data_IF_290384353403
#
_entry.id   IF_290384353403
#
_cell.length_a   1.000
_cell.length_b   1.000
_cell.length_c   1.000
_cell.angle_alpha   90.00
_cell.angle_beta   90.00
_cell.angle_gamma   90.00
#
_symmetry.space_group_name_H-M   'P 1'
#
loop_
_entity.id
_entity.type
_entity.pdbx_description
1 polymer ?
#
# COMPACT_ATOMS: atom_id res chain seq x y z
N UNK A 1 -16.76 16.02 -5.50
CA UNK A 1 -15.99 15.78 -7.08
C UNK A 1 -16.32 15.39 -8.14
N UNK A 2 -15.80 15.66 -8.84
CA UNK A 2 -16.01 15.77 -10.68
C UNK A 2 -16.12 14.20 -10.45
N UNK A 3 -17.51 13.91 -11.67
CA UNK A 3 -17.37 12.26 -11.91
C UNK A 3 -15.81 11.85 -12.60
N UNK A 4 -15.67 10.55 -12.53
CA UNK A 4 -14.92 10.18 -13.15
C UNK A 4 -15.97 8.91 -14.60
N UNK A 5 -15.50 9.05 -15.44
CA UNK A 5 -16.53 8.71 -16.38
C UNK A 5 -15.36 7.89 -17.60
N UNK A 6 -13.97 7.78 -16.98
CA UNK A 6 -13.08 6.66 -17.99
C UNK A 6 -13.20 5.21 -17.32
N UNK A 7 -12.81 4.25 -17.97
CA UNK A 7 -12.54 2.85 -17.56
C UNK A 7 -11.49 2.68 -16.65
N UNK A 8 -11.00 2.23 -15.65
CA UNK A 8 -10.58 1.88 -14.90
C UNK A 8 -9.58 0.41 -14.84
N UNK A 9 -8.30 0.39 -15.12
CA UNK A 9 -8.12 -1.13 -15.37
C UNK A 9 -7.08 -1.11 -14.06
N UNK A 10 -7.19 -2.46 -12.75
CA UNK A 10 -6.36 -2.61 -11.98
C UNK A 10 -5.97 -3.72 -12.05
N UNK A 11 -4.14 -4.12 -12.33
CA UNK A 11 -3.15 -4.91 -12.11
C UNK A 11 -3.14 -5.23 -10.84
N UNK A 12 -2.93 -6.23 -10.42
CA UNK A 12 -3.08 -6.90 -9.24
C UNK A 12 -4.24 -6.89 -8.53
N UNK A 13 -5.40 -6.72 -8.92
CA UNK A 13 -6.96 -6.47 -8.41
C UNK A 13 -7.45 -7.70 -6.83
N UNK A 14 -6.63 -8.87 -7.30
CA UNK A 14 -6.91 -9.52 -6.07
C UNK A 14 -5.84 -9.72 -4.76
N UNK A 15 -4.80 -8.87 -5.35
CA UNK A 15 -3.45 -8.21 -3.89
C UNK A 15 -4.31 -7.50 -2.92
N UNK A 16 -3.75 -7.09 -1.71
CA UNK A 16 -3.91 -6.90 -0.75
C UNK A 16 -4.71 -5.31 -0.97
N UNK A 17 -3.55 -4.25 -1.94
CA UNK A 17 -4.32 -2.89 -2.32
C UNK A 17 -4.81 -3.09 -3.58
N UNK A 18 -4.67 -3.67 -3.92
CA UNK A 18 -5.86 -3.74 -5.41
C UNK A 18 -7.42 -4.03 -5.41
N UNK A 19 -7.26 -4.94 -4.35
CA UNK A 19 -8.96 -5.25 -4.22
C UNK A 19 -9.50 -4.60 -3.59
N UNK A 20 -8.93 -3.61 -2.64
CA UNK A 20 -9.49 -2.54 -2.40
C UNK A 20 -9.74 -1.43 -2.56
N UNK A 21 -8.65 -1.31 -3.88
CA UNK A 21 -8.91 -0.20 -5.01
C UNK A 21 -10.71 -0.51 -5.90
N UNK A 22 -10.20 -2.05 -5.82
CA UNK A 22 -11.74 -2.09 -6.58
C UNK A 22 -13.23 -2.11 -6.43
N UNK A 23 -12.56 -2.50 -5.16
CA UNK A 23 -14.15 -2.52 -3.99
C UNK A 23 -14.47 -0.54 -4.01
N UNK A 24 -13.63 0.03 -3.69
CA UNK A 24 -13.75 1.50 -3.51
C UNK A 24 -14.18 2.20 -5.04
N UNK A 25 -13.44 1.53 -6.05
CA UNK A 25 -13.86 2.07 -7.45
C UNK A 25 -15.56 1.68 -8.05
N UNK A 26 -15.33 0.50 -7.33
CA UNK A 26 -17.28 0.24 -7.92
C UNK A 26 -18.18 0.75 -7.14
N UNK A 27 -17.91 1.05 -5.73
CA UNK A 27 -19.00 1.58 -5.26
C UNK A 27 -18.90 2.98 -5.61
N UNK A 28 -18.15 3.32 -6.37
CA UNK A 28 -18.06 5.04 -6.68
C UNK A 28 -19.24 4.93 -8.06
N UNK A 29 -19.06 3.32 -8.61
CA UNK A 29 -19.95 3.32 -9.88
C UNK A 29 -19.08 3.72 -10.91
N UNK A 30 -17.73 3.29 -11.18
CA UNK A 30 -16.65 3.09 -11.95
C UNK A 30 -16.85 1.77 -12.68
N UNK A 31 -16.16 1.48 -14.34
CA UNK A 31 -16.58 0.85 -15.01
C UNK A 31 -15.07 0.01 -14.62
N UNK A 32 -14.67 -0.95 -14.13
CA UNK A 32 -13.27 -0.99 -13.31
C UNK A 32 -13.07 -2.69 -14.10
N UNK A 33 -12.08 -3.30 -14.69
CA UNK A 33 -11.53 -3.84 -15.00
C UNK A 33 -10.42 -4.54 -14.27
N UNK A 34 -10.76 -5.30 -13.32
CA UNK A 34 -9.73 -6.56 -12.55
C UNK A 34 -8.90 -7.27 -13.43
N UNK A 35 -7.74 -7.10 -12.75
CA UNK A 35 -6.93 -8.23 -13.62
C UNK A 35 -5.91 -8.59 -12.76
N UNK A 36 -6.27 -9.99 -12.50
CA UNK A 36 -5.14 -10.92 -11.56
C UNK A 36 -4.40 -11.51 -12.40
N UNK A 37 -2.99 -12.26 -11.75
CA UNK A 37 -1.99 -13.16 -12.55
C UNK A 37 -2.89 -14.05 -12.91
N UNK A 38 -4.30 -14.40 -13.12
CA UNK A 38 -4.87 -15.69 -13.49
C UNK A 38 -5.28 -14.89 -14.77
N UNK A 39 -5.68 -13.57 -15.10
CA UNK A 39 -6.06 -13.06 -16.28
C UNK A 39 -4.73 -13.02 -16.95
N UNK A 40 -3.94 -12.18 -16.55
CA UNK A 40 -2.57 -11.36 -17.42
C UNK A 40 -1.01 -11.87 -16.16
N UNK A 41 -0.71 -13.07 -16.29
CA UNK A 41 1.05 -13.08 -15.69
C UNK A 41 2.04 -12.28 -16.28
N UNK A 42 1.92 -10.92 -15.41
CA UNK A 42 3.00 -9.81 -16.10
C UNK A 42 4.03 -10.58 -15.91
N UNK A 43 4.47 -11.42 -15.43
CA UNK A 43 6.16 -12.35 -15.22
C UNK A 43 6.23 -13.35 -16.37
N UNK A 44 5.23 -13.52 -17.19
CA UNK A 44 5.45 -14.22 -18.18
C UNK A 44 6.10 -13.06 -19.47
N UNK A 45 6.98 -14.27 -20.51
CA UNK A 45 7.21 -13.58 -21.68
C UNK A 45 6.47 -12.88 -22.51
N UNK A 46 5.39 -13.37 -22.75
CA UNK A 46 4.03 -12.64 -23.74
C UNK A 46 3.19 -11.59 -23.15
N UNK A 47 2.94 -11.02 -22.12
CA UNK A 47 2.32 -10.34 -20.66
C UNK A 47 1.93 -9.33 -21.42
N UNK A 48 3.41 -8.88 -21.46
CA UNK A 48 3.06 -7.70 -22.72
C UNK A 48 2.15 -7.36 -23.91
N UNK A 49 2.23 -8.14 -24.82
CA UNK A 49 0.79 -8.26 -25.90
C UNK A 49 -0.48 -8.81 -25.07
N UNK A 50 -0.85 -9.82 -24.37
CA UNK A 50 -2.23 -10.03 -23.31
C UNK A 50 -2.44 -8.89 -22.64
N UNK A 51 -1.67 -8.07 -22.44
CA UNK A 51 -2.32 -6.94 -21.75
C UNK A 51 -2.15 -6.10 -22.68
N UNK A 52 -1.45 -5.51 -23.76
CA UNK A 52 -2.26 -4.97 -24.42
C UNK A 52 -3.26 -4.81 -25.16
N UNK A 53 -3.73 -6.35 -25.50
CA UNK A 53 -4.77 -7.04 -26.01
C UNK A 53 -5.95 -6.24 -25.16
N UNK A 54 -5.91 -6.19 -24.43
CA UNK A 54 -6.92 -5.43 -23.40
C UNK A 54 -6.88 -4.31 -22.50
N UNK A 55 -6.13 -3.26 -22.85
CA UNK A 55 -6.03 -2.01 -23.15
C UNK A 55 -6.83 -1.23 -23.96
N UNK A 56 -7.59 -0.15 -23.39
CA UNK A 56 -7.72 0.80 -24.70
C UNK A 56 -7.42 2.31 -24.61
N UNK A 57 -7.84 2.88 -25.57
CA UNK A 57 -6.73 4.23 -25.37
C UNK A 57 -8.30 5.20 -24.95
N UNK A 58 -7.06 6.11 -23.47
CA UNK A 58 -7.68 6.53 -22.38
C UNK A 58 -8.16 6.02 -21.23
N UNK A 59 -7.66 5.00 -21.11
CA UNK A 59 -7.79 3.66 -19.80
C UNK A 59 -6.89 4.49 -18.70
N UNK A 60 -7.57 4.66 -17.61
CA UNK A 60 -6.71 5.03 -16.20
C UNK A 60 -6.26 3.76 -16.09
N UNK A 61 -4.65 3.49 -15.29
CA UNK A 61 -4.13 2.26 -14.70
C UNK A 61 -4.03 2.49 -13.74
N UNK A 62 -4.07 1.53 -12.18
CA UNK A 62 -3.57 1.63 -11.44
C UNK A 62 -2.78 -0.30 -10.90
N UNK A 63 -1.64 0.47 -11.08
CA UNK A 63 -0.06 -1.19 -11.16
C UNK A 63 -0.06 -0.85 -9.31
N UNK A 64 -0.84 -1.76 -9.18
CA UNK A 64 -0.89 -2.62 -7.86
C UNK A 64 -0.28 -4.21 -7.66
N UNK A 65 -0.19 -4.30 -9.12
CA UNK A 65 0.80 -5.66 -9.19
C UNK A 65 2.25 -5.42 -8.60
N UNK A 66 2.26 -6.74 -7.26
CA UNK A 66 4.22 -6.95 -7.08
C UNK A 66 3.81 -7.74 -6.11
N UNK A 67 5.22 -8.59 -6.29
CA UNK A 67 5.69 -9.38 -5.12
C UNK A 67 6.39 -9.09 -4.32
N UNK A 68 5.37 -8.60 -2.79
CA UNK A 68 5.28 -8.26 -1.87
C UNK A 68 5.83 -9.15 -0.67
N UNK A 69 6.25 -8.48 0.33
CA UNK A 69 7.68 -7.86 0.79
C UNK A 69 8.48 -8.37 -0.22
N UNK A 70 9.80 -7.82 -1.18
CA UNK A 70 10.81 -8.35 -1.90
C UNK A 70 11.52 -8.98 -0.87
N UNK A 71 12.03 -9.95 -0.67
CA UNK A 71 13.10 -10.75 0.34
C UNK A 71 14.46 -11.28 -0.30
N UNK A 72 14.68 -11.43 -1.72
CA UNK A 72 15.96 -11.93 -2.21
C UNK A 72 15.78 -11.48 -3.66
N UNK A 73 17.00 -11.53 -4.50
CA UNK A 73 17.09 -10.73 -5.54
C UNK A 73 16.33 -11.46 -6.73
N UNK A 74 15.96 -12.38 -6.61
CA UNK A 74 14.53 -13.05 -7.51
C UNK A 74 13.24 -12.17 -7.39
N UNK A 75 12.85 -12.01 -6.30
CA UNK A 75 11.94 -11.09 -6.49
C UNK A 75 11.80 -9.55 -6.74
N UNK A 76 13.08 -9.05 -6.74
CA UNK A 76 13.49 -8.01 -6.94
C UNK A 76 13.51 -8.06 -8.48
N UNK A 77 14.12 -9.16 -9.11
CA UNK A 77 13.83 -9.10 -11.33
C UNK A 77 12.46 -9.24 -11.23
N UNK A 78 11.77 -10.32 -10.51
CA UNK A 78 10.24 -10.69 -10.94
C UNK A 78 9.61 -9.19 -10.83
N UNK A 79 9.74 -8.14 -9.78
CA UNK A 79 8.70 -7.08 -9.48
C UNK A 79 9.38 -5.78 -11.23
N UNK A 80 10.60 -6.22 -11.28
CA UNK A 80 11.05 -5.28 -12.56
C UNK A 80 9.96 -5.70 -13.63
N UNK A 81 10.55 -6.79 -13.90
CA UNK A 81 9.83 -8.28 -15.25
C UNK A 81 8.46 -7.71 -15.46
N UNK A 82 7.64 -7.23 -14.16
CA UNK A 82 6.34 -6.85 -13.97
C UNK A 82 6.03 -5.83 -14.34
N UNK A 83 6.77 -4.80 -14.16
CA UNK A 83 6.71 -3.37 -14.63
C UNK A 83 7.27 -2.87 -16.05
N UNK A 84 7.76 -4.05 -16.28
CA UNK A 84 8.65 -3.51 -17.73
C UNK A 84 7.59 -4.12 -18.69
N UNK A 85 6.78 -5.43 -18.27
CA UNK A 85 5.42 -5.76 -19.08
C UNK A 85 4.42 -4.74 -18.79
N UNK A 86 4.18 -3.54 -18.13
CA UNK A 86 3.40 -2.94 -17.82
C UNK A 86 3.58 -1.91 -18.73
N UNK A 87 5.42 -1.09 -18.82
CA UNK A 87 5.73 -0.19 -19.81
C UNK A 87 5.21 -0.81 -21.33
N UNK A 88 5.50 -1.97 -21.20
CA UNK A 88 5.90 -2.74 -23.27
C UNK A 88 4.38 -2.45 -23.46
N UNK A 89 3.36 -2.83 -22.63
CA UNK A 89 2.19 -2.97 -23.25
C UNK A 89 1.14 -1.67 -23.56
N UNK A 90 1.72 -0.69 -22.84
CA UNK A 90 1.15 0.77 -23.00
C UNK A 90 2.12 1.55 -24.00
N UNK A 91 3.08 1.10 -25.10
CA UNK A 91 4.03 1.82 -25.88
C UNK A 91 2.66 2.26 -26.49
N UNK A 92 1.70 1.53 -27.43
CA UNK A 92 1.11 1.61 -28.27
C UNK A 92 -0.59 2.17 -27.92
N UNK A 93 -0.75 2.70 -26.82
CA UNK A 93 -2.35 2.62 -26.15
C UNK A 93 -1.98 4.36 -25.36
N UNK A 94 -2.98 5.06 -26.07
CA UNK A 94 -3.03 6.70 -25.13
C UNK A 94 -3.83 6.46 -24.01
N UNK A 95 -2.91 6.25 -23.22
CA UNK A 95 -3.41 5.97 -21.62
C UNK A 95 -3.76 6.80 -20.59
N UNK A 96 -4.73 7.69 -20.14
CA UNK A 96 -4.85 9.23 -19.16
C UNK A 96 -4.26 9.57 -18.47
N UNK A 97 -3.76 8.48 -17.70
CA UNK A 97 -3.36 8.60 -15.94
C UNK A 97 -2.62 7.03 -16.11
N UNK A 98 -1.50 6.87 -15.34
CA UNK A 98 -1.34 5.87 -14.37
C UNK A 98 -0.97 5.89 -13.04
N UNK A 99 -1.44 5.49 -12.34
CA UNK A 99 -1.25 5.01 -10.93
C UNK A 99 -0.36 4.26 -10.35
N UNK A 100 1.04 4.43 -9.62
CA UNK A 100 1.96 3.21 -9.55
C UNK A 100 1.82 3.16 -7.86
N UNK A 101 1.63 2.13 -7.02
CA UNK A 101 1.44 1.81 -6.02
C UNK A 101 2.83 1.30 -5.57
N UNK A 102 3.52 2.21 -4.95
CA UNK A 102 4.96 2.15 -4.31
C UNK A 102 4.86 1.66 -2.59
N UNK A 103 5.87 1.94 -2.25
CA UNK A 103 6.03 2.12 -0.73
C UNK A 103 7.05 3.25 -0.07
N UNK A 104 6.63 3.26 0.73
CA UNK A 104 7.41 4.44 1.92
C UNK A 104 9.24 3.57 2.13
N UNK A 105 9.42 2.78 2.34
CA UNK A 105 10.44 2.21 2.09
C UNK A 105 11.88 2.98 0.82
N UNK A 106 11.32 3.12 -0.41
CA UNK A 106 12.10 3.73 -0.69
C UNK A 106 12.66 5.48 0.10
N UNK A 107 12.31 5.62 1.05
CA UNK A 107 13.06 6.58 1.78
C UNK A 107 14.02 6.10 2.60
N UNK A 108 14.23 5.40 2.79
CA UNK A 108 14.69 3.85 4.25
C UNK A 108 14.40 3.76 5.08
N UNK A 109 14.78 3.72 6.15
CA UNK A 109 14.13 3.68 7.83
C UNK A 109 14.72 4.45 8.70
N UNK A 110 15.61 5.69 8.19
CA UNK A 110 16.18 6.38 9.69
C UNK A 110 15.07 7.43 10.45
N UNK A 111 15.19 7.77 11.09
CA UNK A 111 14.76 8.68 12.31
C UNK A 111 14.50 9.81 11.23
N UNK A 112 12.93 10.80 11.85
CA UNK A 112 12.94 11.97 11.14
C UNK A 112 11.61 12.22 10.73
N UNK A 113 10.96 13.35 9.85
CA UNK A 113 10.01 13.69 9.05
C UNK A 113 10.02 13.50 8.00
N UNK A 114 9.44 12.69 7.03
CA UNK A 114 8.93 12.30 5.89
C UNK A 114 7.97 13.33 4.97
N UNK A 115 8.55 13.60 4.20
CA UNK A 115 7.84 14.64 2.98
C UNK A 115 8.01 13.67 1.62
N UNK A 116 7.15 14.09 0.78
CA UNK A 116 7.36 13.92 -0.74
C UNK A 116 8.64 14.39 -1.41
N UNK A 117 9.27 15.49 -0.40
CA UNK A 117 10.56 15.81 -1.31
C UNK A 117 11.42 14.91 -0.33
N UNK A 118 11.46 14.36 0.47
CA UNK A 118 12.48 14.09 1.49
C UNK A 118 13.51 12.90 0.24
N UNK A 119 14.68 12.61 0.58
CA UNK A 119 15.69 12.05 -0.66
C UNK A 119 15.47 10.65 -0.75
N UNK A 120 15.59 9.64 -1.41
CA UNK A 120 15.31 8.25 -1.51
C UNK A 120 16.53 7.49 -1.32
N UNK A 121 16.50 7.16 0.06
CA UNK A 121 17.59 5.97 0.84
C UNK A 121 17.42 4.86 0.89
N UNK A 122 16.84 4.04 -0.15
CA UNK A 122 16.29 2.51 0.49
C UNK A 122 17.17 1.64 1.44
N UNK A 123 17.02 1.46 2.61
CA UNK A 123 18.02 0.55 2.99
C UNK A 123 17.68 -1.33 2.66
N UNK A 124 16.84 -1.36 2.15
CA UNK A 124 15.99 -2.81 1.71
C UNK A 124 15.80 -3.07 0.26
N UNK A 125 16.18 -4.37 0.23
CA UNK A 125 15.83 -5.10 -1.17
C UNK A 125 14.23 -4.52 -1.56
N UNK A 126 13.15 -4.48 -0.26
CA UNK A 126 11.85 -4.43 -0.74
C UNK A 126 11.79 -2.06 -1.42
N UNK A 127 12.38 -1.64 -0.25
CA UNK A 127 12.66 -0.47 -0.80
C UNK A 127 13.51 -0.10 -2.36
N UNK A 128 14.71 -0.84 -2.26
CA UNK A 128 15.24 -0.23 -3.84
C UNK A 128 14.10 -1.06 -4.87
N UNK A 129 13.87 -2.38 -4.45
CA UNK A 129 12.68 -2.27 -5.79
C UNK A 129 11.57 -1.66 -5.66
N UNK A 130 10.93 -1.03 -4.80
CA UNK A 130 9.80 -0.20 -5.09
C UNK A 130 10.19 1.20 -5.61
N UNK A 131 11.48 1.64 -5.51
CA UNK A 131 12.29 2.78 -6.07
C UNK A 131 12.59 2.35 -7.74
N UNK A 132 12.89 1.37 -8.04
CA UNK A 132 13.15 0.93 -9.12
C UNK A 132 12.01 0.65 -10.79
N UNK A 133 11.00 -0.05 -9.24
CA UNK A 133 9.69 0.52 -10.12
C UNK A 133 9.39 1.40 -10.05
N UNK A 134 8.79 2.59 -9.38
CA UNK A 134 8.98 3.76 -9.97
C UNK A 134 9.68 4.41 -11.35
N UNK A 135 11.20 4.35 -11.01
CA UNK A 135 11.86 4.92 -12.46
C UNK A 135 11.33 3.59 -13.74
N UNK A 136 11.02 2.98 -13.92
CA UNK A 136 10.70 1.99 -14.70
C UNK A 136 9.10 2.67 -15.27
N UNK A 137 8.85 2.60 -14.41
CA UNK A 137 7.39 3.40 -14.45
C UNK A 137 7.27 4.48 -15.32
N UNK A 138 7.94 5.47 -14.76
CA UNK A 138 8.58 6.50 -15.37
C UNK A 138 8.08 6.47 -16.91
N UNK A 139 8.96 5.76 -17.62
CA UNK A 139 9.23 5.79 -19.14
C UNK A 139 7.65 5.93 -19.57
N UNK A 140 6.83 5.29 -19.05
CA UNK A 140 5.39 5.30 -19.64
C UNK A 140 5.21 6.63 -20.04
N UNK A 141 4.36 6.74 -21.42
CA UNK A 141 4.29 8.21 -21.97
C UNK A 141 2.53 8.45 -21.42
N UNK A 142 2.63 9.03 -20.38
CA UNK A 142 1.38 9.29 -19.88
C UNK A 142 1.39 10.89 -19.68
N UNK A 143 0.15 11.36 -19.58
CA UNK A 143 -0.40 12.64 -19.31
C UNK A 143 -0.48 12.81 -18.06
N UNK A 144 -0.56 11.76 -16.88
CA UNK A 144 -0.47 11.73 -15.75
C UNK A 144 0.26 10.64 -15.18
N UNK A 145 1.08 11.01 -14.12
CA UNK A 145 1.69 10.03 -13.14
C UNK A 145 1.97 10.13 -11.80
N UNK A 146 0.89 9.27 -11.21
CA UNK A 146 0.98 9.27 -10.13
C UNK A 146 1.53 8.59 -9.23
N UNK A 147 2.41 8.30 -8.14
CA UNK A 147 3.14 7.17 -7.43
C UNK A 147 2.89 7.78 -6.28
N UNK A 148 1.85 6.67 -5.59
CA UNK A 148 1.61 6.60 -4.36
C UNK A 148 2.73 5.54 -3.28
N UNK A 149 3.23 6.37 -2.34
CA UNK A 149 3.86 5.78 -1.42
C UNK A 149 3.37 6.05 -0.25
N UNK A 150 2.66 4.24 0.07
CA UNK A 150 1.98 4.52 1.36
C UNK A 150 3.22 4.00 2.67
N UNK A 151 2.36 4.48 3.45
CA UNK A 151 3.56 4.05 4.94
C UNK A 151 2.69 2.73 5.16
N UNK A 152 3.32 2.29 6.86
CA UNK A 152 3.01 0.80 6.65
C UNK A 152 1.22 0.16 6.96
N UNK A 153 0.78 -0.33 5.66
CA UNK A 153 -0.19 -0.61 5.30
C UNK A 153 -1.09 -1.57 6.23
N UNK A 154 -2.08 -1.56 6.57
CA UNK A 154 -2.31 -2.76 7.47
C UNK A 154 -4.33 -2.74 7.28
N UNK A 155 -4.56 -3.80 7.40
CA UNK A 155 -6.23 -3.93 7.56
C UNK A 155 -6.52 -5.60 6.97
N UNK A 156 -7.95 -5.60 6.84
CA UNK A 156 -8.17 -6.60 6.51
C UNK A 156 -7.76 -6.95 4.91
N UNK A 157 -7.54 -8.67 4.68
CA UNK A 157 -7.30 -9.35 3.47
C UNK A 157 -5.47 -9.15 3.57
N UNK A 158 -5.13 -8.48 4.49
CA UNK A 158 -3.09 -8.62 4.72
C UNK A 158 -2.73 -10.04 4.50
N UNK A 159 -2.07 -10.11 3.66
CA UNK A 159 -0.99 -11.98 3.52
C UNK A 159 0.54 -11.83 3.99
N UNK A 160 0.93 -10.12 4.27
CA UNK A 160 2.15 -10.66 4.27
C UNK A 160 2.73 -10.70 5.68
N UNK A 161 1.59 -10.55 6.71
CA UNK A 161 1.98 -10.82 8.37
C UNK A 161 3.54 -9.58 8.39
N UNK A 162 3.69 -8.50 8.27
CA UNK A 162 4.49 -7.95 8.55
C UNK A 162 4.58 -7.36 10.27
N UNK A 163 5.74 -6.97 10.56
CA UNK A 163 5.59 -6.82 12.24
C UNK A 163 4.96 -5.43 12.18
N UNK A 164 3.85 -5.32 13.41
CA UNK A 164 2.73 -4.17 13.14
C UNK A 164 1.57 -4.68 13.09
N UNK A 165 0.30 -3.85 13.29
CA UNK A 165 -1.35 -3.95 13.12
C UNK A 165 -1.71 -5.33 12.78
N UNK A 166 -1.43 -6.10 11.75
CA UNK A 166 -1.80 -7.16 11.24
C UNK A 166 -1.25 -8.31 12.22
N UNK A 167 -0.15 -8.64 12.63
CA UNK A 167 0.80 -9.39 13.21
C UNK A 167 -0.05 -9.05 14.52
N UNK A 168 -0.43 -8.48 15.06
CA UNK A 168 -0.54 -8.18 16.20
C UNK A 168 -1.90 -8.97 17.03
N UNK A 169 -2.60 -8.32 15.38
CA UNK A 169 -4.23 -8.70 15.47
C UNK A 169 -4.10 -10.41 15.68
N UNK A 170 -3.42 -10.99 14.74
CA UNK A 170 -3.34 -12.40 14.14
C UNK A 170 -2.69 -13.26 16.02
N UNK A 171 -2.02 -12.68 16.21
CA UNK A 171 -1.23 -13.01 17.63
C UNK A 171 -2.15 -13.22 18.61
N UNK A 172 -2.70 -11.78 18.57
CA UNK A 172 -4.02 -11.87 20.47
C UNK A 172 -5.24 -12.62 19.64
N UNK A 173 -6.02 -12.91 18.37
CA UNK A 173 -6.52 -13.64 18.37
C UNK A 173 -6.48 -15.03 18.49
N UNK A 174 -4.93 -15.79 18.79
CA UNK A 174 -4.89 -16.88 18.01
C UNK A 174 -3.90 -17.37 19.45
N UNK A 175 -3.52 -16.73 20.45
CA UNK A 175 -2.84 -16.80 21.49
C UNK A 175 -3.13 -16.21 22.71
N UNK A 176 -3.98 -15.12 22.66
CA UNK A 176 -3.88 -14.37 23.24
C UNK A 176 -2.97 -13.33 24.27
N UNK A 177 -1.35 -13.63 23.39
CA UNK A 177 -0.63 -12.93 23.48
C UNK A 177 0.46 -12.04 22.13
N UNK A 178 0.39 -11.12 22.77
CA UNK A 178 1.26 -10.03 21.35
C UNK A 178 2.59 -10.11 22.23
N UNK A 179 3.91 -10.42 20.86
CA UNK A 179 5.31 -10.22 21.10
C UNK A 179 5.56 -8.37 20.93
N UNK A 180 6.12 -7.86 22.00
CA UNK A 180 6.79 -7.23 20.99
C UNK A 180 8.51 -7.24 21.29
N UNK A 181 8.95 -6.54 20.38
CA UNK A 181 10.70 -6.05 20.54
C UNK A 181 11.31 -5.56 20.96
N UNK A 182 11.97 -5.85 22.17
CA UNK A 182 12.59 -4.77 23.21
C UNK A 182 11.69 -4.31 23.42
N UNK A 183 11.60 -2.34 23.89
CA UNK A 183 10.64 -1.81 25.00
C UNK A 183 9.65 -1.53 24.10
N UNK A 184 9.73 -1.91 22.61
CA UNK A 184 8.80 -1.53 21.72
C UNK A 184 9.10 0.17 21.00
N UNK A 185 9.85 0.46 21.45
CA UNK A 185 9.95 1.67 21.16
C UNK A 185 10.22 2.73 19.67
N UNK A 186 10.23 1.91 19.03
CA UNK A 186 10.55 2.76 17.56
C UNK A 186 9.48 2.98 17.66
N UNK A 187 8.86 4.13 16.31
CA UNK A 187 7.55 4.86 16.47
C UNK A 187 7.45 4.17 14.48
N UNK A 188 6.56 3.88 14.12
CA UNK A 188 5.91 4.48 12.65
C UNK A 188 4.54 4.85 12.50
N UNK A 189 4.60 5.40 11.39
CA UNK A 189 2.70 6.16 10.62
C UNK A 189 2.47 4.16 10.33
N UNK A 190 1.32 4.46 10.82
CA UNK A 190 0.62 2.97 9.81
C UNK A 190 -1.15 3.65 9.07
N UNK A 191 -1.40 3.19 8.42
CA UNK A 191 -2.29 3.46 7.41
C UNK A 191 -3.03 2.70 7.01
N UNK A 192 -4.63 2.75 6.90
CA UNK A 192 -5.40 1.46 6.65
C UNK A 192 -5.37 1.02 5.18
N UNK A 193 -5.34 -0.08 4.73
CA UNK A 193 -5.59 -0.03 3.34
C UNK A 193 -6.50 0.75 2.71
N UNK A 194 -7.54 0.88 3.68
CA UNK A 194 -8.99 1.27 3.01
C UNK A 194 -9.03 2.88 2.73
N UNK A 195 -8.22 3.40 3.72
CA UNK A 195 -7.40 5.07 3.31
C UNK A 195 -6.39 5.31 1.81
N UNK A 196 -5.69 4.23 1.73
CA UNK A 196 -4.99 3.91 0.74
C UNK A 196 -5.56 4.02 -0.29
N UNK A 197 -6.67 3.28 -0.62
CA UNK A 197 -7.87 2.80 -1.80
C UNK A 197 -8.56 4.20 -2.20
N UNK A 198 -9.22 4.91 -0.41
CA UNK A 198 -9.48 6.24 -1.47
C UNK A 198 -8.67 7.53 -1.75
N UNK A 199 -7.65 7.47 -0.94
CA UNK A 199 -6.53 8.68 -1.87
C UNK A 199 -6.58 7.77 -2.83
N UNK A 200 -6.00 7.08 -3.62
CA UNK A 200 -5.75 6.12 -4.91
C UNK A 200 -7.35 6.36 -6.10
N UNK A 201 -8.27 5.80 -5.64
CA UNK A 201 -9.28 6.93 -6.38
C UNK A 201 -9.44 8.42 -6.12
N UNK A 202 -9.62 9.36 -5.37
CA UNK A 202 -9.24 10.76 -5.24
C UNK A 202 -8.22 10.95 -6.33
N UNK A 203 -7.06 10.70 -6.46
CA UNK A 203 -6.03 11.04 -7.20
C UNK A 203 -6.85 11.03 -8.73
N UNK A 204 -7.14 9.72 -8.94
CA UNK A 204 -7.61 9.29 -10.30
C UNK A 204 -8.86 10.17 -10.45
N UNK A 205 -9.74 10.69 -9.84
CA UNK A 205 -10.86 11.92 -10.02
C UNK A 205 -10.34 13.10 -10.19
N UNK A 206 -9.33 13.74 -9.57
CA UNK A 206 -8.75 14.81 -9.65
C UNK A 206 -7.57 14.57 -10.79
N UNK A 207 -6.89 13.69 -11.35
CA UNK A 207 -6.12 13.33 -11.96
C UNK A 207 -4.71 14.00 -11.34
N UNK A 208 -4.60 13.68 -10.15
CA UNK A 208 -3.03 14.09 -9.79
C UNK A 208 -1.89 13.69 -10.16
N UNK A 209 -1.04 14.17 -10.53
CA UNK A 209 0.23 14.27 -10.60
C UNK A 209 1.25 13.93 -9.88
N UNK A 210 2.49 13.40 -9.72
CA UNK A 210 3.60 13.59 -9.35
C UNK A 210 3.57 12.56 -7.63
N UNK A 211 4.27 12.96 -6.51
CA UNK A 211 4.51 12.03 -5.37
C UNK A 211 3.23 12.35 -4.47
N UNK A 212 2.53 11.01 -3.94
CA UNK A 212 1.71 11.09 -3.16
C UNK A 212 2.53 10.43 -1.64
N UNK A 213 2.44 10.66 -0.87
CA UNK A 213 2.85 9.97 0.67
C UNK A 213 0.99 10.00 1.34
N UNK A 214 1.22 8.81 1.66
CA UNK A 214 0.07 7.91 2.34
C UNK A 214 -0.30 8.14 3.28
N UNK A 215 -0.31 8.68 4.45
CA UNK A 215 0.34 7.73 6.24
C UNK A 215 -1.13 8.89 6.69
N UNK A 216 -1.03 8.42 7.89
CA UNK A 216 -2.19 8.46 8.68
C UNK A 216 -2.21 9.94 9.77
N UNK A 217 -0.67 10.39 9.30
CA UNK A 217 0.07 11.74 9.89
C UNK A 217 -0.08 11.00 11.79
N UNK A 218 -0.35 10.38 12.44
CA UNK A 218 -0.26 9.66 13.76
C UNK A 218 1.13 8.21 13.76
N UNK A 219 1.90 8.86 14.43
CA UNK A 219 2.76 7.89 14.33
C UNK A 219 3.24 7.22 15.46
N UNK A 220 2.90 6.03 16.07
CA UNK A 220 2.44 5.53 17.36
C UNK A 220 3.85 4.39 17.71
N UNK A 221 4.31 4.36 18.77
CA UNK A 221 5.34 2.99 19.51
C UNK A 221 4.70 1.90 18.67
N UNK A 222 5.27 0.90 18.61
CA UNK A 222 5.11 -0.69 18.84
C UNK A 222 4.72 -1.09 20.30
N UNK A 223 4.64 -0.02 21.16
CA UNK A 223 4.78 -0.82 22.32
C UNK A 223 3.11 0.12 22.51
N UNK A 224 2.65 0.86 22.05
CA UNK A 224 1.21 1.50 21.75
C UNK A 224 0.09 0.96 20.86
N UNK A 225 0.71 0.48 20.13
CA UNK A 225 0.34 -0.21 18.77
C UNK A 225 -0.15 -1.79 19.12
N UNK A 226 0.83 -2.16 20.64
CA UNK A 226 0.21 -3.54 20.99
C UNK A 226 -1.28 -3.41 21.90
N UNK A 227 -0.58 -2.11 23.05
CA UNK A 227 -1.95 -1.49 23.63
C UNK A 227 -2.93 -1.85 22.92
N UNK A 228 -3.08 -0.79 21.80
CA UNK A 228 -4.10 -0.52 21.46
C UNK A 228 -4.36 -2.36 20.76
N UNK A 229 -4.59 -3.20 20.44
CA UNK A 229 -4.40 -4.57 19.51
C UNK A 229 -5.09 -5.15 20.95
N UNK A 230 -4.34 -5.55 21.82
CA UNK A 230 -4.47 -5.82 23.57
C UNK A 230 -6.06 -5.42 23.87
N UNK A 231 -6.21 -4.34 23.94
CA UNK A 231 -7.26 -3.37 24.48
C UNK A 231 -8.64 -4.06 23.57
N UNK A 232 -8.64 -4.08 22.65
CA UNK A 232 -9.62 -4.41 21.53
C UNK A 232 -9.84 -5.89 21.19
N UNK A 233 -8.98 -6.92 21.59
CA UNK A 233 -9.02 -8.41 21.61
C UNK A 233 -9.34 -9.03 22.84
N UNK A 234 -9.39 -10.33 22.85
CA UNK A 234 -10.54 -11.15 23.80
C UNK A 234 -9.89 -10.95 25.21
N UNK A 235 -10.67 -11.13 26.05
CA UNK A 235 -10.13 -10.62 27.72
C UNK A 235 -8.73 -11.67 28.06
N UNK A 236 -7.95 -11.53 28.82
CA UNK A 236 -7.11 -11.71 29.24
C UNK A 236 -5.84 -11.39 28.29
N UNK A 237 -6.29 -10.95 27.14
CA UNK A 237 -5.05 -10.75 26.14
C UNK A 237 -3.88 -10.02 27.07
N UNK A 238 -2.70 -10.23 26.90
CA UNK A 238 -1.34 -9.77 27.20
C UNK A 238 -0.44 -9.16 26.30
N UNK A 239 0.43 -8.34 26.45
CA UNK A 239 1.85 -7.81 25.74
C UNK A 239 2.99 -8.44 26.35
N UNK A 240 3.93 -9.03 25.90
CA UNK A 240 5.20 -9.73 26.71
C UNK A 240 6.11 -9.20 24.76
N UNK A 241 7.47 -9.11 26.57
CA UNK A 241 8.42 -8.81 25.02
C UNK A 241 9.48 -9.30 25.23
N UNK A 242 10.19 -9.53 24.04
CA UNK A 242 11.13 -10.50 23.53
C UNK A 242 12.13 -10.35 22.80
N UNK A 243 13.52 -10.57 23.13
CA UNK A 243 14.86 -9.81 22.73
C UNK A 243 14.93 -8.23 22.98
N UNK A 244 15.90 -8.01 22.20
CA UNK A 244 16.50 -6.50 22.40
C UNK A 244 16.18 -6.45 21.02
N UNK A 245 15.75 -4.27 21.05
CA UNK A 245 16.20 -3.76 20.08
C UNK A 245 17.21 -2.97 20.17
N UNK A 246 18.16 -3.24 18.84
CA UNK A 246 19.34 -2.51 19.38
C UNK A 246 19.50 -0.54 19.03
N UNK A 247 18.47 -0.67 18.16
CA UNK A 247 18.10 1.45 18.06
C UNK A 247 16.80 1.17 17.43
N UNK A 248 16.28 1.69 18.23
CA UNK A 248 14.97 2.48 17.69
C UNK A 248 14.78 3.46 16.56
N UNK A 249 14.07 3.14 16.26
CA UNK A 249 14.16 4.63 14.75
C UNK A 249 12.80 5.32 15.09
N UNK A 250 12.83 6.45 14.78
CA UNK A 250 11.45 7.33 15.58
C UNK A 250 11.12 8.40 13.91
N UNK A 251 10.02 7.93 13.42
CA UNK A 251 9.85 8.55 11.82
C UNK A 251 8.61 8.77 11.83
N UNK A 252 8.05 9.88 11.55
CA UNK A 252 6.80 10.69 11.18
C UNK A 252 6.52 11.46 9.95
N UNK A 253 5.31 11.11 9.39
CA UNK A 253 5.24 12.05 8.27
C UNK A 253 4.34 13.17 8.42
N UNK A 254 5.01 14.58 7.47
CA UNK A 254 3.71 15.62 7.24
C UNK A 254 3.07 15.09 6.16
N UNK A 255 1.86 15.21 6.69
CA UNK A 255 0.72 14.98 5.54
C UNK A 255 -0.06 16.33 5.25
N UNK A 256 0.93 17.25 5.43
CA UNK A 256 0.07 18.66 4.79
C UNK A 256 0.11 18.56 3.15
N UNK A 257 0.85 17.81 2.63
CA UNK A 257 0.82 16.97 1.03
C UNK A 257 -0.32 16.83 0.59
N UNK A 258 -0.83 15.74 1.44
CA UNK A 258 -2.01 15.25 1.26
C UNK A 258 -3.15 16.04 1.78
N UNK A 259 -2.93 16.12 2.47
CA UNK A 259 -4.44 17.76 3.34
C UNK A 259 -4.54 18.49 2.12
N UNK A 260 -3.57 19.37 1.50
CA UNK A 260 -4.44 20.27 0.69
C UNK A 260 -4.57 20.13 -0.43
N UNK A 261 -4.32 18.16 -1.09
CA UNK A 261 -4.97 18.15 -2.03
C UNK A 261 -6.75 17.74 -2.17
N UNK A 262 -6.61 17.11 -0.80
CA UNK A 262 -7.51 16.42 -0.40
C UNK A 262 -8.45 16.50 1.11
N UNK A 263 -8.98 17.97 0.73
CA UNK A 263 -9.61 19.04 2.06
C UNK A 263 -10.04 18.25 2.59
N UNK A 264 -10.66 17.28 2.56
CA UNK A 264 -11.91 16.89 2.70
C UNK A 264 -11.39 15.32 3.44
N UNK A 265 -10.32 14.51 3.21
CA UNK A 265 -10.33 13.35 3.35
C UNK A 265 -9.42 13.22 5.07
N UNK A 266 -10.13 12.62 6.10
CA UNK A 266 -9.59 12.55 7.38
C UNK A 266 -8.81 11.04 7.25
N UNK A 267 -7.72 11.16 7.36
CA UNK A 267 -7.14 9.43 7.58
C UNK A 267 -7.45 8.76 8.76
N UNK A 268 -8.03 7.46 8.50
CA UNK A 268 -8.42 6.70 10.03
C UNK A 268 -6.85 6.79 11.34
N UNK A 269 -7.65 7.33 11.96
CA UNK A 269 -6.51 7.44 13.23
C UNK A 269 -6.12 5.37 14.28
N UNK A 270 -5.06 5.53 14.02
CA UNK A 270 -4.56 3.74 14.68
C UNK A 270 -5.48 3.59 15.48
N UNK A 271 -6.33 4.25 16.89
CA UNK A 271 -7.33 3.53 17.46
C UNK A 271 -8.30 2.83 17.07
N UNK A 272 -8.90 3.81 16.01
CA UNK A 272 -10.30 3.42 15.51
C UNK A 272 -9.99 2.36 14.16
N UNK A 273 -8.82 2.35 13.34
CA UNK A 273 -8.28 1.69 12.01
C UNK A 273 -7.88 0.06 13.11
N UNK A 274 -7.39 -0.23 14.15
CA UNK A 274 -7.33 -0.77 14.50
C UNK A 274 -8.57 -1.85 15.20
N UNK A 275 -9.37 -1.02 15.54
CA UNK A 275 -10.81 -1.49 15.81
C UNK A 275 -11.57 -2.49 14.75
N UNK A 276 -11.60 -1.54 14.14
CA UNK A 276 -12.09 -2.36 12.95
C UNK A 276 -11.58 -3.54 12.13
N UNK A 277 -10.37 -3.40 12.10
CA UNK A 277 -9.56 -4.56 11.51
C UNK A 277 -9.60 -5.73 12.56
N UNK A 278 -9.41 -5.45 13.89
CA UNK A 278 -9.63 -6.89 14.54
C UNK A 278 -10.83 -7.41 14.78
N UNK A 279 -12.12 -6.31 14.99
CA UNK A 279 -13.06 -7.00 14.53
C UNK A 279 -13.88 -7.86 13.39
N UNK A 280 -13.26 -6.89 12.07
CA UNK A 280 -12.97 -8.19 10.84
C UNK A 280 -12.63 -9.12 10.64
N UNK A 281 -11.08 -9.55 11.55
CA UNK A 281 -10.43 -10.88 11.91
C UNK A 281 -11.55 -11.45 12.75
N UNK A 282 -11.84 -11.31 13.73
CA UNK A 282 -12.71 -12.22 14.70
C UNK A 282 -13.70 -12.48 13.79
N UNK A 283 -14.54 -11.73 13.44
CA UNK A 283 -16.08 -12.09 12.61
C UNK A 283 -15.86 -13.01 11.37
N UNK A 284 -14.35 -13.12 10.49
CA UNK A 284 -13.96 -14.04 9.75
C UNK A 284 -13.56 -14.99 9.97
N UNK A 285 -12.78 -15.36 11.42
CA UNK A 285 -12.94 -16.65 12.01
C UNK A 285 -13.59 -17.68 12.46
N UNK A 286 -15.33 -16.83 12.57
CA UNK A 286 -15.97 -17.28 13.37
C UNK A 286 -17.11 -17.77 12.33
N UNK A 287 -16.91 -17.62 10.46
CA UNK A 287 -18.04 -17.42 9.82
C UNK A 287 -17.52 -19.19 8.99
#
# INVERSE_FOLDING_TARGET
MPEFHGRLVVLGATGFVGSHVVDRASQAGWQVVPLSSRDVDLGSPSSSLALAAILEDGDTLVHAAAVVPSRNAADVCRNLLISQALVDAVAGVAVAQLVVVSSDAVYGSDSGVVTEKSSCSPDSLHGAMSLAREMVCADVSTPVLTLVRPAAIYGNGDTHNSYGPNRFARQVLESGEITVFGAGEATRDHVTVADVADVIVRAIQTREAGILNVASGQSVSFADLAALVRDVGPAGARVVVAGSESSPTFRTYDISGLNRRFPDLVPTGPAVGIEQMVVAMHGSANA
#
